data_IF_938815371249
#
_entry.id   IF_938815371249
#
_cell.length_a   1.000
_cell.length_b   1.000
_cell.length_c   1.000
_cell.angle_alpha   90.00
_cell.angle_beta   90.00
_cell.angle_gamma   90.00
#
_symmetry.space_group_name_H-M   'P 1'
#
loop_
_entity.id
_entity.type
_entity.pdbx_description
1 polymer ?
#
# COMPACT_ATOMS: atom_id res chain seq x y z
N UNK A 1 -15.69 -30.11 -13.49
CA UNK A 1 -15.69 -29.03 -12.57
C UNK A 1 -14.53 -28.53 -11.59
N UNK A 2 -14.04 -29.94 -11.03
CA UNK A 2 -11.87 -29.37 -10.44
C UNK A 2 -11.06 -28.76 -11.84
N UNK A 3 -11.46 -29.60 -13.05
CA UNK A 3 -10.00 -29.55 -13.75
C UNK A 3 -9.95 -28.03 -14.55
N UNK A 4 -11.39 -27.96 -14.49
CA UNK A 4 -11.63 -26.17 -15.29
C UNK A 4 -11.25 -24.97 -14.64
N UNK A 5 -10.62 -24.90 -13.37
CA UNK A 5 -10.02 -23.80 -12.43
C UNK A 5 -8.65 -23.79 -12.78
N UNK A 6 -8.41 -24.92 -13.37
CA UNK A 6 -6.37 -25.18 -14.10
C UNK A 6 -6.22 -24.02 -14.60
N UNK A 7 -6.52 -24.25 -16.00
CA UNK A 7 -6.41 -24.06 -17.26
C UNK A 7 -6.55 -22.02 -17.26
N UNK A 8 -7.49 -21.40 -16.01
CA UNK A 8 -7.44 -20.39 -15.94
C UNK A 8 -6.54 -19.89 -14.80
N UNK A 9 -6.22 -20.68 -13.92
CA UNK A 9 -4.82 -20.48 -12.99
C UNK A 9 -3.28 -20.59 -13.33
N UNK A 10 -3.39 -21.65 -14.68
CA UNK A 10 -1.78 -21.97 -15.97
C UNK A 10 -1.78 -20.53 -16.53
N UNK A 11 -2.98 -19.71 -16.97
CA UNK A 11 -2.38 -17.98 -17.48
C UNK A 11 -2.58 -17.25 -16.30
N UNK A 12 -2.83 -17.60 -14.83
CA UNK A 12 -2.37 -16.64 -14.50
C UNK A 12 -1.14 -16.67 -13.61
N UNK A 13 -0.34 -17.76 -14.01
CA UNK A 13 0.80 -17.56 -13.12
C UNK A 13 1.59 -17.31 -14.44
N UNK A 14 1.16 -18.27 -15.81
CA UNK A 14 2.79 -18.02 -16.51
C UNK A 14 3.37 -16.39 -17.36
N UNK A 15 2.76 -15.18 -16.81
CA UNK A 15 2.98 -13.79 -17.19
C UNK A 15 4.09 -13.66 -16.47
N UNK A 16 5.06 -14.12 -15.67
CA UNK A 16 5.69 -13.58 -14.72
C UNK A 16 7.64 -14.52 -14.87
N UNK A 17 7.99 -13.67 -15.67
CA UNK A 17 9.37 -13.94 -15.72
C UNK A 17 10.34 -15.39 -15.97
N UNK A 18 11.26 -15.55 -17.08
CA UNK A 18 12.11 -16.47 -17.03
C UNK A 18 12.90 -16.51 -15.67
N UNK A 19 13.75 -17.32 -15.01
CA UNK A 19 14.38 -18.22 -14.60
C UNK A 19 14.50 -19.37 -14.07
N UNK A 20 14.74 -20.82 -14.17
CA UNK A 20 15.74 -21.75 -13.90
C UNK A 20 14.96 -22.98 -12.65
N UNK A 21 15.33 -24.13 -13.81
CA UNK A 21 15.77 -25.77 -13.04
C UNK A 21 14.74 -26.10 -12.31
N UNK A 22 14.42 -27.14 -12.55
CA UNK A 22 14.28 -28.40 -12.02
C UNK A 22 13.29 -29.79 -11.47
N UNK A 23 13.58 -30.62 -12.43
CA UNK A 23 13.17 -32.21 -12.54
C UNK A 23 12.28 -32.43 -10.89
N UNK A 24 11.00 -32.99 -11.17
CA UNK A 24 10.17 -33.85 -10.50
C UNK A 24 9.55 -34.88 -11.28
N UNK A 25 9.43 -36.08 -11.62
CA UNK A 25 9.63 -37.19 -12.62
C UNK A 25 8.12 -37.92 -11.66
N UNK A 26 7.20 -38.50 -12.43
CA UNK A 26 6.10 -39.98 -12.58
C UNK A 26 5.47 -39.95 -11.12
N UNK A 27 4.00 -39.83 -11.29
CA UNK A 27 3.46 -41.13 -10.84
C UNK A 27 2.18 -41.41 -11.86
N UNK A 28 1.40 -41.81 -12.68
CA UNK A 28 0.64 -41.94 -13.68
C UNK A 28 -0.74 -42.80 -12.80
N UNK A 29 -1.73 -42.25 -12.60
CA UNK A 29 -2.93 -42.74 -13.07
C UNK A 29 -3.82 -42.27 -14.48
N UNK A 30 -3.38 -43.33 -14.86
CA UNK A 30 -4.18 -43.70 -16.74
C UNK A 30 -5.86 -43.69 -16.42
N UNK A 31 -6.23 -43.04 -17.01
CA UNK A 31 -7.85 -43.00 -17.79
C UNK A 31 -8.43 -42.00 -17.96
N UNK A 32 -8.05 -41.01 -18.33
CA UNK A 32 -9.09 -39.79 -18.92
C UNK A 32 -8.46 -39.56 -20.43
N UNK A 33 -7.93 -40.16 -21.20
CA UNK A 33 -7.41 -39.06 -22.24
C UNK A 33 -7.97 -37.76 -22.45
N UNK A 34 -8.33 -36.88 -22.37
CA UNK A 34 -8.41 -35.92 -23.22
C UNK A 34 -6.74 -35.40 -23.51
N UNK A 35 -6.51 -36.10 -24.97
CA UNK A 35 -5.01 -35.23 -25.76
C UNK A 35 -5.95 -33.90 -26.21
N UNK A 36 -5.45 -32.44 -25.62
CA UNK A 36 -5.29 -30.98 -26.36
C UNK A 36 -4.67 -31.83 -27.32
N UNK A 37 -5.23 -31.24 -28.67
CA UNK A 37 -4.23 -31.25 -29.67
C UNK A 37 -3.02 -30.99 -30.29
N UNK A 38 -2.34 -32.19 -29.62
CA UNK A 38 -0.64 -31.49 -29.92
C UNK A 38 -0.80 -31.28 -31.61
N UNK A 39 -1.00 -30.40 -32.02
CA UNK A 39 -0.88 -30.06 -33.88
C UNK A 39 0.01 -28.83 -33.27
N UNK A 40 1.02 -29.07 -34.40
CA UNK A 40 1.73 -27.64 -34.71
C UNK A 40 0.87 -26.69 -34.97
N UNK A 41 0.41 -25.83 -34.44
CA UNK A 41 -0.77 -24.81 -34.44
C UNK A 41 0.08 -23.41 -34.97
N UNK A 42 0.72 -23.51 -36.31
CA UNK A 42 0.99 -22.43 -36.91
C UNK A 42 0.06 -22.31 -37.37
N UNK A 43 -1.28 -21.91 -36.89
CA UNK A 43 -2.68 -21.34 -36.83
C UNK A 43 -2.09 -19.55 -37.05
N UNK A 44 -2.82 -19.47 -38.60
CA UNK A 44 -2.34 -18.16 -38.90
C UNK A 44 -3.83 -17.31 -37.76
N UNK A 45 -3.05 -16.56 -36.96
CA UNK A 45 -4.01 -15.71 -35.90
C UNK A 45 -5.12 -15.35 -36.61
N UNK A 46 -4.97 -15.08 -37.17
CA UNK A 46 -6.64 -14.41 -37.68
C UNK A 46 -7.74 -15.45 -38.31
N UNK A 47 -6.92 -16.54 -38.78
CA UNK A 47 -7.70 -17.75 -39.15
C UNK A 47 -8.37 -17.81 -37.64
N UNK A 48 -7.81 -18.16 -36.62
CA UNK A 48 -8.01 -18.96 -35.06
C UNK A 48 -9.33 -17.87 -34.89
N UNK A 49 -8.82 -16.25 -34.65
CA UNK A 49 -9.59 -15.24 -34.33
C UNK A 49 -11.15 -15.49 -34.79
N UNK A 50 -10.93 -15.57 -36.22
CA UNK A 50 -12.57 -15.71 -37.07
C UNK A 50 -13.22 -17.28 -36.49
N UNK A 51 -12.11 -17.94 -36.43
CA UNK A 51 -13.01 -19.22 -36.13
C UNK A 51 -13.77 -18.90 -34.71
N UNK A 52 -13.16 -18.57 -33.88
CA UNK A 52 -13.51 -17.99 -32.14
C UNK A 52 -14.71 -17.21 -32.62
N UNK A 53 -15.16 -15.83 -33.20
CA UNK A 53 -15.98 -15.34 -33.36
C UNK A 53 -17.19 -16.04 -34.00
N UNK A 54 -16.86 -16.77 -35.23
CA UNK A 54 -18.25 -17.84 -35.64
C UNK A 54 -18.75 -18.41 -34.33
N UNK A 55 -18.10 -18.77 -33.55
CA UNK A 55 -18.51 -19.58 -32.46
C UNK A 55 -19.18 -19.00 -31.45
N UNK A 56 -18.94 -18.04 -31.00
CA UNK A 56 -19.26 -16.85 -30.47
C UNK A 56 -20.50 -16.29 -30.44
N UNK A 57 -20.66 -15.84 -31.55
CA UNK A 57 -21.89 -15.86 -32.32
C UNK A 57 -23.44 -16.72 -32.49
N UNK A 58 -22.87 -18.09 -32.95
CA UNK A 58 -23.62 -18.96 -33.57
C UNK A 58 -23.20 -20.65 -32.70
N UNK A 59 -23.00 -20.75 -31.28
CA UNK A 59 -22.44 -21.57 -31.20
C UNK A 59 -23.13 -22.08 -29.87
N UNK A 60 -22.87 -23.55 -29.36
CA UNK A 60 -23.97 -23.89 -28.54
C UNK A 60 -23.31 -22.74 -27.28
N UNK A 61 -23.84 -22.70 -25.76
CA UNK A 61 -23.64 -21.77 -24.05
C UNK A 61 -21.91 -22.46 -24.19
N UNK A 62 -21.81 -23.74 -24.40
CA UNK A 62 -20.10 -23.85 -24.05
C UNK A 62 -18.98 -23.44 -25.12
N UNK A 63 -19.72 -23.57 -26.39
CA UNK A 63 -18.62 -23.04 -26.92
C UNK A 63 -18.60 -21.50 -27.41
N UNK A 64 -19.57 -20.89 -26.75
CA UNK A 64 -19.69 -19.13 -26.62
C UNK A 64 -18.64 -19.04 -25.55
N UNK A 65 -18.64 -19.72 -24.69
CA UNK A 65 -17.75 -19.69 -23.27
C UNK A 65 -16.20 -19.75 -23.80
N UNK A 66 -15.74 -20.91 -23.87
CA UNK A 66 -14.97 -21.25 -24.96
C UNK A 66 -14.33 -20.67 -25.52
N UNK A 67 -15.33 -19.71 -26.68
CA UNK A 67 -15.06 -18.76 -27.67
C UNK A 67 -14.33 -17.39 -26.89
N UNK A 68 -15.33 -16.90 -26.35
CA UNK A 68 -14.76 -15.57 -25.24
C UNK A 68 -13.18 -15.86 -25.05
N UNK A 69 -13.35 -17.06 -24.04
CA UNK A 69 -11.88 -17.20 -23.23
C UNK A 69 -10.67 -17.72 -24.50
N UNK A 70 -11.01 -18.28 -25.42
CA UNK A 70 -9.72 -18.49 -26.56
C UNK A 70 -9.74 -17.19 -27.12
N UNK A 71 -10.47 -16.04 -27.35
CA UNK A 71 -10.83 -14.55 -28.00
C UNK A 71 -9.74 -13.74 -27.08
N UNK A 72 -9.89 -13.76 -25.57
CA UNK A 72 -9.12 -13.07 -24.62
C UNK A 72 -8.01 -13.47 -24.42
N UNK A 73 -7.31 -15.01 -24.81
CA UNK A 73 -6.10 -15.89 -24.19
C UNK A 73 -4.97 -14.87 -25.71
N UNK A 74 -5.94 -15.04 -26.46
CA UNK A 74 -5.03 -14.22 -27.93
C UNK A 74 -4.38 -12.85 -27.55
N UNK A 75 -5.06 -12.11 -26.76
CA UNK A 75 -4.84 -10.67 -26.26
C UNK A 75 -5.16 -9.68 -27.15
N UNK A 76 -4.38 -8.76 -27.27
CA UNK A 76 -4.79 -7.36 -28.00
C UNK A 76 -4.58 -8.03 -29.33
N UNK A 77 -4.19 -9.01 -29.85
CA UNK A 77 -4.27 -9.64 -31.20
C UNK A 77 -5.91 -9.68 -31.88
N UNK A 78 -6.48 -9.95 -31.05
CA UNK A 78 -8.41 -10.38 -31.18
C UNK A 78 -8.53 -8.84 -30.79
N UNK A 79 -7.96 -7.72 -31.11
CA UNK A 79 -8.58 -6.63 -31.33
C UNK A 79 -10.23 -6.58 -32.11
N UNK A 80 -10.31 -6.73 -33.08
CA UNK A 80 -11.43 -6.81 -34.23
C UNK A 80 -12.39 -7.57 -33.26
N UNK A 81 -12.15 -8.39 -32.32
CA UNK A 81 -13.32 -9.43 -31.37
C UNK A 81 -14.21 -8.25 -30.69
N UNK A 82 -13.70 -7.18 -30.29
CA UNK A 82 -13.79 -5.92 -29.21
C UNK A 82 -15.44 -5.90 -29.22
N UNK A 83 -15.97 -5.99 -30.76
CA UNK A 83 -17.36 -5.38 -30.75
C UNK A 83 -18.30 -6.55 -30.43
N UNK A 84 -17.84 -7.75 -30.82
CA UNK A 84 -18.75 -9.13 -30.95
C UNK A 84 -18.68 -9.29 -29.20
N UNK A 85 -17.25 -9.49 -28.29
CA UNK A 85 -17.04 -9.59 -26.84
C UNK A 85 -17.87 -8.77 -25.89
N UNK A 86 -17.98 -7.26 -26.30
CA UNK A 86 -18.91 -6.34 -25.88
C UNK A 86 -20.69 -6.25 -25.69
N UNK A 87 -21.19 -6.73 -27.28
CA UNK A 87 -22.29 -7.34 -27.26
C UNK A 87 -22.26 -8.87 -26.50
N UNK A 88 -21.63 -9.87 -26.36
CA UNK A 88 -21.45 -10.80 -25.67
C UNK A 88 -22.01 -10.94 -24.03
N UNK A 89 -21.24 -9.74 -23.84
CA UNK A 89 -21.16 -9.25 -22.38
C UNK A 89 -22.60 -9.07 -21.84
N UNK A 90 -23.38 -8.13 -22.76
CA UNK A 90 -24.53 -7.68 -22.48
C UNK A 90 -25.48 -8.44 -23.05
N UNK A 91 -25.76 -9.16 -23.82
CA UNK A 91 -26.65 -10.15 -23.90
C UNK A 91 -26.62 -11.35 -23.06
N UNK A 92 -25.64 -12.10 -22.72
CA UNK A 92 -25.78 -13.16 -22.22
C UNK A 92 -26.11 -13.43 -20.61
N UNK A 93 -26.03 -14.18 -20.09
CA UNK A 93 -26.07 -14.42 -18.81
C UNK A 93 -24.84 -15.29 -17.68
N UNK A 94 -25.18 -15.45 -16.39
CA UNK A 94 -23.93 -16.13 -15.72
C UNK A 94 -22.53 -15.95 -16.67
N UNK A 95 -22.11 -17.53 -16.86
CA UNK A 95 -20.01 -17.64 -16.90
C UNK A 95 -20.05 -17.02 -18.22
N UNK A 96 -21.35 -17.03 -19.34
CA UNK A 96 -20.94 -16.95 -20.64
C UNK A 96 -20.57 -14.85 -20.79
N UNK A 97 -21.52 -14.50 -19.81
CA UNK A 97 -20.91 -12.85 -19.83
C UNK A 97 -19.80 -12.16 -19.29
N UNK A 98 -19.27 -13.41 -17.85
CA UNK A 98 -17.96 -13.18 -17.22
C UNK A 98 -16.82 -13.21 -18.14
N UNK A 99 -16.64 -14.33 -18.99
CA UNK A 99 -15.97 -14.65 -20.02
C UNK A 99 -15.91 -13.54 -20.92
N UNK A 100 -17.05 -12.83 -21.55
CA UNK A 100 -16.99 -12.45 -22.55
C UNK A 100 -16.49 -10.68 -21.99
N UNK A 101 -16.45 -10.63 -20.51
CA UNK A 101 -16.26 -9.08 -19.89
C UNK A 101 -14.86 -9.17 -19.58
N UNK A 102 -14.67 -10.29 -19.11
CA UNK A 102 -13.39 -10.99 -18.96
C UNK A 102 -12.30 -10.90 -20.36
N UNK A 103 -12.53 -11.66 -21.20
CA UNK A 103 -12.09 -11.67 -22.50
C UNK A 103 -12.07 -9.83 -23.35
N UNK A 104 -13.13 -9.11 -22.85
CA UNK A 104 -13.04 -7.96 -23.80
C UNK A 104 -11.92 -6.91 -22.81
N UNK A 105 -11.59 -7.18 -21.32
CA UNK A 105 -10.40 -6.60 -20.79
C UNK A 105 -8.91 -7.17 -21.14
N UNK A 106 -9.10 -9.04 -21.40
CA UNK A 106 -7.66 -8.95 -21.79
C UNK A 106 -7.36 -8.75 -23.23
N UNK A 107 -8.16 -8.29 -24.02
CA UNK A 107 -7.99 -7.76 -25.48
C UNK A 107 -7.50 -6.44 -25.33
N UNK A 108 -8.02 -5.42 -24.38
CA UNK A 108 -6.97 -4.34 -23.78
C UNK A 108 -8.40 -3.54 -24.73
N UNK A 109 -9.66 -2.96 -24.55
CA UNK A 109 -10.76 -2.39 -24.95
C UNK A 109 -9.95 -0.47 -25.65
N UNK A 110 -10.32 -0.43 -26.72
CA UNK A 110 -10.32 1.18 -27.12
C UNK A 110 -11.35 1.71 -27.25
N UNK A 111 -12.21 1.09 -27.15
CA UNK A 111 -14.21 1.98 -27.16
C UNK A 111 -14.21 2.59 -26.19
N UNK A 112 -15.56 3.22 -25.93
CA UNK A 112 -16.45 4.21 -24.44
C UNK A 112 -16.39 2.80 -24.16
N UNK A 113 -17.23 1.85 -24.79
CA UNK A 113 -17.98 0.94 -24.61
C UNK A 113 -17.30 0.06 -23.67
N UNK A 114 -16.27 -0.33 -24.20
CA UNK A 114 -15.17 -1.62 -24.18
C UNK A 114 -14.55 -1.30 -22.04
N UNK A 115 -14.10 0.39 -22.48
CA UNK A 115 -14.00 0.73 -21.07
C UNK A 115 -14.79 1.10 -19.36
N UNK A 116 -16.18 0.51 -20.14
CA UNK A 116 -17.54 0.43 -19.56
C UNK A 116 -17.51 -0.96 -18.35
N UNK A 117 -16.91 -1.75 -19.55
CA UNK A 117 -16.50 -3.27 -19.30
C UNK A 117 -15.43 -3.06 -18.43
N UNK A 118 -14.28 -2.50 -18.59
CA UNK A 118 -13.22 -2.81 -17.31
C UNK A 118 -14.19 -1.62 -16.06
N UNK A 119 -14.81 -0.86 -15.94
CA UNK A 119 -15.16 -0.61 -14.93
C UNK A 119 -16.46 -1.61 -13.79
N UNK A 120 -17.26 -1.86 -14.98
CA UNK A 120 -18.14 -2.64 -14.84
C UNK A 120 -17.86 -4.02 -13.99
N UNK A 121 -16.10 -4.75 -14.29
CA UNK A 121 -15.52 -5.72 -14.11
C UNK A 121 -14.88 -5.40 -13.09
N UNK A 122 -14.55 -4.57 -12.07
CA UNK A 122 -13.58 -3.35 -11.27
C UNK A 122 -14.48 -3.85 -10.14
N UNK A 123 -15.86 -3.05 -10.45
CA UNK A 123 -17.30 -3.31 -9.64
C UNK A 123 -17.94 -4.35 -9.24
N UNK A 124 -17.40 -5.75 -9.52
CA UNK A 124 -18.06 -7.06 -9.54
C UNK A 124 -17.19 -7.47 -8.52
N UNK A 125 -18.05 -8.66 -7.49
CA UNK A 125 -17.32 -9.46 -6.71
C UNK A 125 -16.60 -10.47 -6.93
N UNK A 126 -16.43 -10.60 -8.26
CA UNK A 126 -15.95 -11.68 -9.10
C UNK A 126 -14.53 -11.64 -8.75
N UNK A 127 -13.29 -11.85 -8.38
CA UNK A 127 -11.76 -12.23 -8.42
C UNK A 127 -11.08 -11.67 -9.52
N UNK A 128 -12.23 -12.91 -10.62
CA UNK A 128 -11.27 -13.09 -12.05
C UNK A 128 -11.32 -11.76 -12.96
N UNK A 129 -12.88 -11.12 -12.63
CA UNK A 129 -13.21 -10.07 -13.19
C UNK A 129 -12.31 -8.77 -12.85
N UNK A 130 -12.10 -8.85 -11.67
CA UNK A 130 -11.30 -7.58 -11.17
C UNK A 130 -9.61 -7.69 -11.54
N UNK A 131 -9.96 -9.00 -11.53
CA UNK A 131 -7.86 -9.29 -12.29
C UNK A 131 -8.01 -8.99 -13.40
N UNK A 132 -8.70 -9.49 -14.13
CA UNK A 132 -8.60 -9.00 -15.59
C UNK A 132 -8.75 -7.32 -16.02
N UNK A 133 -9.77 -6.77 -15.34
CA UNK A 133 -9.71 -5.48 -15.59
C UNK A 133 -8.39 -4.49 -14.46
N UNK A 134 -8.03 -4.66 -13.60
CA UNK A 134 -6.64 -4.35 -13.02
C UNK A 134 -5.49 -4.68 -13.99
N UNK A 135 -5.60 -5.97 -14.65
CA UNK A 135 -4.38 -6.13 -15.54
C UNK A 135 -4.70 -5.19 -16.94
N UNK A 136 -6.07 -4.92 -17.33
CA UNK A 136 -6.33 -4.30 -18.76
C UNK A 136 -5.82 -2.81 -18.03
N UNK A 137 -6.09 -1.67 -17.11
CA UNK A 137 -5.43 -0.86 -16.78
C UNK A 137 -3.96 -0.94 -16.37
N UNK A 138 -3.55 -2.01 -15.88
CA UNK A 138 -1.96 -2.15 -15.75
C UNK A 138 -0.95 -2.07 -17.58
N UNK A 139 -1.96 -2.26 -18.49
CA UNK A 139 -1.23 -2.00 -19.58
C UNK A 139 -1.37 -0.85 -20.70
N UNK A 140 -2.30 -0.34 -19.70
CA UNK A 140 -3.08 0.96 -20.56
C UNK A 140 -1.92 2.07 -19.79
N UNK A 141 -1.33 2.78 -20.91
CA UNK A 141 -0.82 4.01 -20.68
C UNK A 141 -1.63 5.21 -20.38
N UNK A 142 -1.48 5.59 -18.74
CA UNK A 142 -2.13 6.94 -18.92
C UNK A 142 -1.89 8.11 -18.84
N UNK A 143 -0.66 8.30 -19.96
CA UNK A 143 -0.18 9.87 -19.83
C UNK A 143 -0.56 9.83 -21.69
N UNK A 144 -1.31 9.21 -21.95
CA UNK A 144 -1.74 9.06 -23.42
C UNK A 144 -2.85 9.86 -23.40
N UNK A 145 -3.35 10.96 -24.19
CA UNK A 145 -4.42 11.96 -24.25
C UNK A 145 -5.71 10.98 -24.47
N UNK A 146 -5.75 9.73 -25.49
CA UNK A 146 -7.20 9.20 -25.49
C UNK A 146 -6.92 8.17 -24.42
N UNK A 147 -6.12 8.10 -23.43
CA UNK A 147 -6.25 6.88 -22.24
C UNK A 147 -6.42 7.68 -21.07
N UNK A 148 -6.13 8.83 -21.34
CA UNK A 148 -6.14 9.77 -19.78
C UNK A 148 -7.71 9.86 -19.27
N UNK A 149 -8.36 10.44 -20.32
CA UNK A 149 -9.84 10.51 -19.97
C UNK A 149 -10.73 9.60 -19.04
N UNK A 150 -10.09 7.94 -19.76
CA UNK A 150 -10.45 6.62 -18.87
C UNK A 150 -10.60 6.76 -17.33
N UNK A 151 -8.93 7.30 -17.07
CA UNK A 151 -8.47 7.11 -15.57
C UNK A 151 -8.87 8.57 -15.13
N UNK A 152 -9.17 9.45 -15.31
CA UNK A 152 -10.23 10.15 -14.58
C UNK A 152 -11.80 10.02 -14.49
N UNK A 153 -11.94 9.28 -15.12
CA UNK A 153 -13.30 9.33 -15.21
C UNK A 153 -13.54 7.66 -14.14
N UNK A 154 -12.22 7.00 -13.93
CA UNK A 154 -12.31 5.79 -13.31
C UNK A 154 -11.74 6.28 -11.97
N UNK A 155 -11.02 7.60 -11.73
CA UNK A 155 -10.68 8.06 -10.38
C UNK A 155 -12.03 8.80 -9.83
N UNK A 156 -13.46 9.21 -10.53
CA UNK A 156 -14.52 9.86 -9.88
C UNK A 156 -15.88 8.65 -9.67
N UNK A 157 -15.24 7.48 -9.58
CA UNK A 157 -16.03 6.29 -9.58
C UNK A 157 -16.64 6.14 -8.30
N UNK A 158 -17.97 5.81 -8.14
CA UNK A 158 -18.83 5.51 -6.73
C UNK A 158 -18.50 4.55 -6.28
N UNK A 159 -17.87 3.64 -6.67
CA UNK A 159 -16.77 2.29 -6.06
C UNK A 159 -15.33 2.61 -5.94
N UNK A 160 -15.23 2.33 -4.58
CA UNK A 160 -13.62 2.48 -3.83
C UNK A 160 -12.74 1.64 -4.39
N UNK A 161 -13.24 0.36 -4.66
CA UNK A 161 -11.70 0.17 -5.50
C UNK A 161 -11.78 0.06 -6.65
N UNK A 162 -12.41 0.63 -7.55
CA UNK A 162 -12.46 1.28 -8.75
C UNK A 162 -11.32 2.47 -8.64
N UNK A 163 -11.65 3.27 -7.83
CA UNK A 163 -10.93 4.56 -7.40
C UNK A 163 -9.34 4.27 -7.06
N UNK A 164 -9.44 2.62 -6.22
CA UNK A 164 -7.70 2.80 -6.13
C UNK A 164 -7.14 2.22 -6.84
N UNK A 165 -7.97 1.09 -7.92
CA UNK A 165 -6.98 0.87 -8.86
C UNK A 165 -6.72 1.74 -10.01
N UNK A 166 -7.44 2.52 -9.91
CA UNK A 166 -7.05 3.85 -11.20
C UNK A 166 -5.93 4.78 -10.56
N UNK A 167 -6.03 4.98 -9.33
CA UNK A 167 -5.30 5.78 -8.51
C UNK A 167 -3.95 5.23 -8.41
N UNK A 168 -3.76 3.73 -8.05
CA UNK A 168 -2.48 3.27 -8.30
C UNK A 168 -1.78 2.99 -10.00
N UNK A 169 -2.68 3.27 -10.72
CA UNK A 169 -2.08 2.83 -11.32
C UNK A 169 -1.33 4.60 -12.19
N UNK A 170 -2.32 5.25 -11.79
CA UNK A 170 -1.92 6.83 -12.53
C UNK A 170 -0.84 7.22 -11.24
N UNK A 171 -0.76 6.59 -10.30
CA UNK A 171 0.10 7.08 -9.27
C UNK A 171 1.83 6.25 -9.52
N UNK A 172 1.78 5.09 -10.46
CA UNK A 172 3.04 5.00 -11.32
C UNK A 172 3.56 5.45 -12.06
N UNK A 173 2.60 6.27 -12.88
CA UNK A 173 2.97 7.44 -14.03
C UNK A 173 3.11 8.74 -13.66
N UNK A 174 3.18 8.89 -12.64
CA UNK A 174 2.75 10.37 -11.68
C UNK A 174 4.14 11.10 -12.93
N UNK A 175 5.07 10.77 -12.37
CA UNK A 175 6.22 11.40 -13.42
C UNK A 175 5.90 12.17 -14.95
N UNK A 176 5.08 11.21 -15.58
CA UNK A 176 4.36 11.44 -16.86
C UNK A 176 3.37 12.29 -17.32
N UNK A 177 2.58 12.65 -15.62
CA UNK A 177 1.25 13.24 -15.46
C UNK A 177 1.62 14.69 -15.34
N UNK A 178 2.86 15.34 -15.39
CA UNK A 178 3.30 16.38 -14.69
C UNK A 178 2.45 17.60 -15.43
N UNK A 179 2.35 17.46 -16.56
CA UNK A 179 1.62 18.48 -17.16
C UNK A 179 0.30 18.82 -17.11
N UNK A 180 -0.42 17.93 -16.41
CA UNK A 180 -2.07 17.82 -15.44
C UNK A 180 -1.87 18.23 -14.37
N UNK A 181 -1.05 18.71 -13.57
CA UNK A 181 -1.42 18.73 -12.03
C UNK A 181 -2.10 19.95 -11.64
N UNK A 182 -2.00 20.74 -12.89
CA UNK A 182 -3.58 22.10 -12.70
C UNK A 182 -4.91 21.18 -12.47
N UNK A 183 -4.97 20.04 -13.25
CA UNK A 183 -6.20 19.30 -13.38
C UNK A 183 -6.50 18.42 -12.56
N UNK A 184 -5.71 17.93 -11.92
CA UNK A 184 -5.75 16.79 -10.76
C UNK A 184 -5.88 17.67 -9.55
N UNK A 185 -5.25 18.76 -9.42
CA UNK A 185 -5.55 19.84 -7.90
C UNK A 185 -6.92 20.09 -8.10
N UNK A 186 -7.61 20.52 -9.00
CA UNK A 186 -8.93 20.94 -9.48
C UNK A 186 -10.00 19.88 -9.24
N UNK A 187 -10.05 18.82 -9.46
CA UNK A 187 -10.07 17.47 -9.14
C UNK A 187 -10.24 17.41 -7.59
N UNK A 188 -9.11 17.26 -6.94
CA UNK A 188 -8.74 16.64 -5.20
C UNK A 188 -9.86 18.20 -4.69
N UNK A 189 -10.02 19.37 -5.44
CA UNK A 189 -10.06 20.55 -4.25
C UNK A 189 -11.94 20.38 -4.49
N UNK A 190 -12.38 19.86 -5.83
CA UNK A 190 -13.92 19.79 -6.14
C UNK A 190 -14.51 18.79 -5.66
N UNK A 191 -13.98 17.89 -5.77
CA UNK A 191 -14.54 16.41 -5.52
C UNK A 191 -15.47 16.19 -4.42
N UNK A 192 -16.78 15.80 -4.49
CA UNK A 192 -17.74 15.68 -3.64
C UNK A 192 -17.52 14.25 -2.28
N UNK A 193 -16.51 13.48 -3.09
CA UNK A 193 -16.19 12.66 -2.18
C UNK A 193 -14.62 12.22 -1.92
N UNK A 194 -14.81 12.40 -0.25
CA UNK A 194 -13.36 11.70 0.40
C UNK A 194 -12.23 11.23 -0.35
N UNK A 195 -12.68 10.02 -1.07
CA UNK A 195 -11.73 8.81 -1.43
C UNK A 195 -11.39 9.35 -2.95
N UNK A 196 -12.00 9.97 -3.50
CA UNK A 196 -11.53 10.90 -5.08
C UNK A 196 -11.03 11.59 -4.51
N UNK A 197 -10.81 12.89 -3.05
CA UNK A 197 -9.86 13.53 -2.92
C UNK A 197 -8.50 12.98 -2.46
N UNK A 198 -8.44 12.07 -1.84
CA UNK A 198 -7.55 11.24 -1.07
C UNK A 198 -7.19 10.77 -2.32
N UNK A 199 -7.50 9.80 -2.92
CA UNK A 199 -6.68 9.13 -4.27
C UNK A 199 -6.18 10.47 -5.12
N UNK A 200 -6.84 11.27 -5.32
CA UNK A 200 -6.33 12.57 -6.20
C UNK A 200 -4.79 12.73 -5.26
N UNK A 201 -4.76 12.97 -4.67
CA UNK A 201 -3.71 13.61 -3.83
C UNK A 201 -2.43 12.41 -3.32
N UNK A 202 -2.83 11.63 -3.39
CA UNK A 202 -1.93 10.43 -3.66
C UNK A 202 -0.99 9.95 -4.93
N UNK A 203 -1.96 10.39 -6.06
CA UNK A 203 -1.95 10.45 -7.97
C UNK A 203 -0.76 12.02 -7.62
N UNK A 204 -1.03 13.02 -7.21
CA UNK A 204 -0.37 14.30 -6.95
C UNK A 204 1.09 14.22 -6.32
N UNK A 205 0.98 13.28 -5.60
CA UNK A 205 2.14 13.06 -4.60
C UNK A 205 3.11 12.84 -4.87
N UNK A 206 3.01 11.13 -6.47
CA UNK A 206 3.84 10.85 -6.95
C UNK A 206 4.17 11.87 -8.34
N UNK A 207 3.87 12.65 -8.18
CA UNK A 207 4.71 13.85 -9.28
C UNK A 207 5.87 14.66 -8.69
N UNK A 208 6.07 14.12 -6.89
CA UNK A 208 7.40 14.69 -6.19
C UNK A 208 6.90 16.86 -6.08
N UNK A 209 8.06 17.41 -5.83
CA UNK A 209 7.88 18.66 -5.32
C UNK A 209 7.20 19.50 -6.16
N UNK A 210 7.06 19.31 -7.59
CA UNK A 210 6.30 20.07 -8.51
C UNK A 210 4.72 20.34 -7.67
N UNK A 211 4.01 19.44 -6.82
CA UNK A 211 2.93 19.60 -6.80
C UNK A 211 2.90 20.18 -5.42
N UNK A 212 3.52 20.67 -4.65
CA UNK A 212 3.69 20.98 -2.74
C UNK A 212 2.96 22.63 -2.78
N UNK A 213 2.91 23.50 -4.06
CA UNK A 213 1.78 24.38 -4.32
C UNK A 213 1.10 24.37 -4.08
N UNK A 214 0.46 23.17 -4.52
CA UNK A 214 -0.95 22.74 -4.63
C UNK A 214 -1.43 22.02 -3.33
N UNK A 215 -0.92 21.56 -2.93
CA UNK A 215 -0.97 20.34 -1.61
C UNK A 215 -0.62 21.42 -0.46
N UNK A 216 -0.25 22.84 -0.57
CA UNK A 216 -0.19 23.78 0.58
C UNK A 216 -1.40 24.27 -0.26
N UNK A 217 -1.83 24.90 -1.08
CA UNK A 217 -3.19 25.10 -0.96
C UNK A 217 -4.54 24.37 -0.53
N UNK A 218 -4.40 23.13 -0.76
CA UNK A 218 -5.65 22.01 -0.44
C UNK A 218 -5.55 22.16 1.42
N UNK A 219 -4.21 22.17 1.72
CA UNK A 219 -3.98 22.27 3.72
C UNK A 219 -5.13 23.26 4.32
N UNK A 220 -5.25 24.59 3.21
CA UNK A 220 -5.83 25.44 3.58
C UNK A 220 -7.52 25.93 3.40
N UNK A 221 -8.12 24.87 2.77
CA UNK A 221 -9.50 24.71 2.49
C UNK A 221 -10.49 24.39 3.23
N UNK A 222 -11.42 25.09 3.27
CA UNK A 222 -12.59 25.17 4.25
C UNK A 222 -13.75 23.51 4.36
N UNK A 223 -13.07 22.65 3.24
CA UNK A 223 -13.33 21.36 3.38
C UNK A 223 -12.50 20.41 4.14
N UNK A 224 -12.78 20.03 4.78
CA UNK A 224 -11.98 18.98 5.88
C UNK A 224 -11.35 17.85 5.22
N UNK A 225 -12.11 16.93 4.24
CA UNK A 225 -11.16 16.24 3.79
C UNK A 225 -10.12 16.22 2.29
N UNK A 226 -10.18 18.00 2.37
CA UNK A 226 -9.38 18.58 1.58
C UNK A 226 -7.83 18.81 1.87
N UNK A 227 -8.30 19.38 3.18
CA UNK A 227 -7.20 19.64 4.16
C UNK A 227 -6.33 18.48 4.17
N UNK A 228 -7.20 17.35 4.32
CA UNK A 228 -6.56 16.10 5.01
C UNK A 228 -5.99 15.51 4.10
N UNK A 229 -6.46 15.69 2.80
CA UNK A 229 -5.59 15.17 1.18
C UNK A 229 -4.42 16.27 1.36
N UNK A 230 -4.18 17.62 1.07
CA UNK A 230 -2.57 18.12 1.45
C UNK A 230 -2.01 17.68 2.36
N UNK A 231 -2.40 17.60 3.51
CA UNK A 231 -1.70 16.91 4.63
C UNK A 231 -1.30 15.68 4.24
N UNK A 232 -1.81 14.55 3.84
CA UNK A 232 -1.73 12.99 2.90
C UNK A 232 -0.43 13.06 2.05
N UNK A 233 -0.99 14.17 1.31
CA UNK A 233 -0.17 14.59 0.11
C UNK A 233 1.47 15.27 0.28
N UNK A 234 1.41 16.10 0.96
CA UNK A 234 2.80 16.41 1.54
C UNK A 234 3.65 15.65 2.50
N UNK A 235 2.76 14.64 3.29
CA UNK A 235 3.27 13.61 3.64
C UNK A 235 4.46 12.62 2.88
N UNK A 236 3.43 12.59 1.82
CA UNK A 236 3.96 11.34 0.69
C UNK A 236 4.74 11.89 -0.59
N UNK A 237 5.05 12.97 -0.01
CA UNK A 237 6.05 13.66 -1.50
C UNK A 237 7.00 14.06 -0.62
N UNK A 238 7.47 13.41 1.11
CA UNK A 238 8.80 13.69 1.75
C UNK A 238 9.68 14.85 1.33
N UNK A 239 10.80 14.20 1.72
CA UNK A 239 11.92 15.88 1.86
C UNK A 239 11.51 16.47 0.77
N UNK A 240 11.26 16.88 -0.33
CA UNK A 240 10.76 17.57 -1.21
C UNK A 240 9.95 18.39 -0.80
N UNK A 241 8.81 18.29 0.21
CA UNK A 241 7.60 18.49 0.59
C UNK A 241 8.14 19.91 1.62
N UNK A 242 9.41 20.03 2.01
CA UNK A 242 10.15 21.28 3.02
C UNK A 242 9.52 22.37 2.74
N UNK A 243 9.12 23.12 1.72
CA UNK A 243 8.54 24.69 1.81
C UNK A 243 7.37 24.55 1.82
N UNK A 244 6.41 23.45 2.46
CA UNK A 244 4.93 23.02 3.31
C UNK A 244 5.36 23.02 4.62
N UNK A 245 6.64 23.05 4.97
CA UNK A 245 6.40 23.37 6.81
C UNK A 245 6.05 24.17 7.61
N UNK A 246 5.83 25.72 7.24
CA UNK A 246 4.72 26.52 7.96
C UNK A 246 3.46 26.13 7.93
N UNK A 247 3.03 25.37 6.69
CA UNK A 247 1.14 25.11 6.73
C UNK A 247 0.86 23.85 7.25
N UNK A 248 2.21 22.60 7.33
CA UNK A 248 1.79 21.52 8.21
C UNK A 248 2.00 21.59 10.24
N UNK A 249 2.76 23.15 10.41
CA UNK A 249 2.91 23.34 11.37
C UNK A 249 1.54 24.27 11.66
N UNK A 250 0.99 24.48 11.24
CA UNK A 250 -0.28 25.47 11.00
C UNK A 250 -1.36 24.15 11.43
N UNK A 251 -1.39 23.26 10.28
CA UNK A 251 -1.96 22.17 10.23
C UNK A 251 -2.34 20.82 11.30
N UNK A 252 -0.98 20.90 12.12
CA UNK A 252 -1.43 20.52 13.20
C UNK A 252 -1.93 21.09 14.38
N UNK A 253 -2.45 21.91 14.42
CA UNK A 253 -3.45 23.04 15.13
C UNK A 253 -5.15 22.58 14.81
N UNK A 254 -5.23 22.03 13.51
CA UNK A 254 -6.71 21.45 13.34
C UNK A 254 -7.28 20.27 14.36
N UNK A 255 -8.65 20.78 14.46
CA UNK A 255 -9.53 19.88 15.47
C UNK A 255 -9.74 18.57 14.86
N UNK A 256 -9.73 17.87 13.83
CA UNK A 256 -9.38 16.70 13.11
C UNK A 256 -8.53 15.66 13.51
N UNK A 257 -7.99 15.01 13.85
CA UNK A 257 -7.39 14.30 14.02
C UNK A 257 -6.70 13.43 12.42
N UNK A 258 -7.30 13.27 11.53
CA UNK A 258 -7.31 13.37 9.87
C UNK A 258 -6.24 14.48 9.32
N UNK A 259 -6.46 15.58 10.09
CA UNK A 259 -5.54 16.57 9.62
C UNK A 259 -4.21 16.38 10.60
N UNK A 260 -4.18 16.05 11.58
CA UNK A 260 -2.99 16.38 12.67
C UNK A 260 -2.15 14.99 12.39
N UNK A 261 -2.41 13.94 12.40
CA UNK A 261 -2.16 12.86 11.89
C UNK A 261 -0.90 13.11 10.39
N UNK A 262 -1.07 13.31 9.85
CA UNK A 262 -0.28 13.12 8.72
C UNK A 262 0.31 14.30 8.80
N UNK A 263 0.32 15.71 9.14
CA UNK A 263 0.51 16.72 9.37
C UNK A 263 1.93 16.69 10.01
N UNK A 264 1.60 15.65 11.39
CA UNK A 264 2.43 15.39 12.24
C UNK A 264 3.86 14.56 11.84
N UNK A 265 3.16 13.44 10.76
CA UNK A 265 4.19 12.54 10.23
C UNK A 265 5.11 13.65 9.27
N UNK A 266 4.46 14.17 8.24
CA UNK A 266 5.28 15.05 7.56
C UNK A 266 6.41 15.65 7.85
N UNK A 267 5.81 16.57 8.81
CA UNK A 267 6.63 17.26 9.78
C UNK A 267 8.05 16.56 10.44
N UNK A 268 7.90 15.00 10.74
CA UNK A 268 8.93 14.52 11.26
C UNK A 268 9.56 14.14 10.48
N UNK A 269 9.12 14.29 8.70
CA UNK A 269 9.88 13.44 7.71
C UNK A 269 10.53 14.56 7.01
N UNK A 270 10.14 16.15 6.99
CA UNK A 270 11.15 17.03 6.06
C UNK A 270 11.66 17.79 7.06
N UNK A 271 11.21 17.87 8.62
CA UNK A 271 12.71 18.32 9.88
C UNK A 271 13.63 18.35 9.41
N UNK A 272 14.76 19.36 8.70
CA UNK A 272 16.22 19.10 8.84
C UNK A 272 16.99 19.45 10.15
N UNK A 273 15.95 20.01 10.70
CA UNK A 273 16.60 20.32 12.48
C UNK A 273 15.78 19.80 13.47
N UNK A 274 15.60 18.46 14.12
CA UNK A 274 14.89 18.28 15.26
C UNK A 274 14.22 19.24 16.28
N UNK A 275 15.09 20.34 16.59
CA UNK A 275 15.28 21.43 17.32
C UNK A 275 13.33 22.40 16.98
N UNK A 276 14.21 22.09 15.70
CA UNK A 276 12.52 23.22 15.52
C UNK A 276 11.31 22.36 15.55
N UNK A 277 10.71 20.82 15.75
CA UNK A 277 9.54 20.60 15.46
C UNK A 277 9.44 19.53 17.11
N UNK A 278 11.14 19.21 17.69
CA UNK A 278 10.72 18.41 19.13
C UNK A 278 9.71 19.51 19.79
N UNK A 279 9.86 20.72 20.36
CA UNK A 279 8.83 21.42 21.76
C UNK A 279 7.41 21.12 20.94
N UNK A 280 6.84 21.46 19.78
CA UNK A 280 5.52 20.97 19.20
C UNK A 280 5.05 19.19 19.65
N UNK A 281 5.67 18.84 18.99
CA UNK A 281 5.73 17.64 19.45
C UNK A 281 5.63 16.95 21.19
N UNK A 282 6.22 17.43 21.64
CA UNK A 282 6.34 17.41 23.26
C UNK A 282 4.97 18.17 23.76
N UNK A 283 5.10 19.10 23.42
CA UNK A 283 3.40 19.87 23.76
C UNK A 283 2.11 18.93 22.77
N UNK A 284 2.00 18.63 22.17
CA UNK A 284 1.27 17.59 21.60
C UNK A 284 0.77 15.82 22.62
N UNK A 285 2.37 16.01 23.41
CA UNK A 285 1.72 14.27 24.06
C UNK A 285 1.39 14.92 25.08
N UNK A 286 1.78 15.96 25.47
CA UNK A 286 1.34 16.48 26.94
C UNK A 286 -0.41 16.62 26.80
N UNK A 287 -1.01 17.54 25.92
CA UNK A 287 -2.31 18.47 25.65
C UNK A 287 -3.25 17.69 25.30
N UNK A 288 -2.92 16.47 24.20
CA UNK A 288 -3.59 15.87 23.22
C UNK A 288 -4.48 14.82 24.53
N UNK A 289 -5.37 14.59 24.20
CA UNK A 289 -6.32 13.01 24.76
C UNK A 289 -6.02 12.03 23.59
N UNK A 290 -6.40 12.63 22.25
CA UNK A 290 -5.94 11.29 21.49
C UNK A 290 -4.71 10.33 21.47
N UNK A 291 -4.98 8.77 21.69
CA UNK A 291 -3.89 8.19 21.50
C UNK A 291 -3.58 8.00 20.01
N UNK A 292 -4.31 8.45 19.23
CA UNK A 292 -3.67 8.55 17.51
C UNK A 292 -2.76 9.38 17.20
N UNK A 293 -2.93 10.52 17.77
CA UNK A 293 -2.02 11.96 17.53
C UNK A 293 -0.59 11.59 18.40
N UNK A 294 -1.11 10.73 19.29
CA UNK A 294 0.10 11.05 20.34
C UNK A 294 1.23 9.83 19.57
N UNK A 295 0.41 8.72 19.61
CA UNK A 295 1.08 7.40 18.35
C UNK A 295 2.05 8.33 17.07
N UNK A 296 1.47 9.07 16.67
CA UNK A 296 2.29 9.82 15.34
C UNK A 296 2.86 11.07 16.17
N UNK A 297 3.05 11.57 17.14
CA UNK A 297 3.71 12.57 17.09
C UNK A 297 5.66 11.79 18.31
N UNK A 298 5.09 10.69 18.69
CA UNK A 298 6.11 9.62 19.06
C UNK A 298 6.87 8.89 18.08
N UNK A 299 5.94 8.56 16.63
CA UNK A 299 6.53 8.24 15.77
C UNK A 299 7.38 9.41 15.01
N UNK A 300 7.60 9.96 15.15
CA UNK A 300 7.54 11.43 13.81
C UNK A 300 9.11 11.94 15.19
N UNK A 301 8.37 11.59 16.42
CA UNK A 301 9.84 12.07 17.27
C UNK A 301 11.03 10.48 17.45
N UNK A 302 10.89 9.33 16.91
CA UNK A 302 11.32 8.72 16.86
C UNK A 302 11.83 8.20 15.20
N UNK A 303 11.83 9.08 14.16
CA UNK A 303 12.36 9.16 13.19
C UNK A 303 13.46 9.96 12.82
N UNK A 304 13.69 10.71 14.61
CA UNK A 304 15.23 11.39 14.76
C UNK A 304 15.98 10.52 15.40
N UNK A 305 17.39 10.50 15.09
CA UNK A 305 18.49 9.43 16.11
C UNK A 305 19.27 10.30 17.22
N UNK A 306 19.05 11.54 16.78
CA UNK A 306 19.22 12.22 18.35
C UNK A 306 18.35 13.28 18.51
N UNK A 307 17.45 13.25 20.01
CA UNK A 307 16.30 14.41 20.17
C UNK A 307 16.50 14.89 21.54
N UNK A 308 16.13 16.08 22.12
CA UNK A 308 16.69 16.62 23.21
C UNK A 308 16.22 15.36 24.39
N UNK A 309 16.70 15.70 25.68
CA UNK A 309 16.62 15.08 26.86
C UNK A 309 15.26 15.16 27.28
N UNK A 310 14.54 16.31 27.13
CA UNK A 310 12.85 16.42 27.29
C UNK A 310 12.08 15.82 26.81
N UNK A 311 12.67 15.52 25.54
CA UNK A 311 11.94 14.75 24.09
C UNK A 311 12.01 13.24 24.47
N UNK A 312 12.91 12.45 24.66
CA UNK A 312 13.68 11.48 25.99
C UNK A 312 12.18 11.32 27.10
N UNK A 313 12.58 12.21 27.99
CA UNK A 313 11.70 12.15 29.13
C UNK A 313 10.17 11.95 29.08
N UNK A 314 9.52 12.63 27.93
CA UNK A 314 8.42 12.71 27.41
C UNK A 314 7.64 11.56 27.01
N UNK A 315 8.70 10.94 26.00
CA UNK A 315 8.39 9.65 25.31
C UNK A 315 8.51 8.75 26.27
N UNK A 316 9.63 8.72 27.60
CA UNK A 316 9.57 7.95 28.71
C UNK A 316 8.35 7.82 29.23
N UNK A 317 7.82 8.99 29.79
CA UNK A 317 6.23 8.77 30.10
C UNK A 317 5.17 8.32 29.42
N UNK A 318 5.27 7.96 28.32
CA UNK A 318 4.34 6.76 27.78
C UNK A 318 4.36 5.81 27.39
N UNK A 319 5.49 5.51 28.53
CA UNK A 319 5.80 3.80 28.57
C UNK A 319 4.88 3.70 29.43
N UNK A 320 4.06 4.37 30.29
CA UNK A 320 2.96 3.55 31.48
C UNK A 320 1.60 3.95 30.54
N UNK A 321 1.31 3.99 29.63
CA UNK A 321 0.52 4.71 28.80
C UNK A 321 -0.34 3.30 28.61
N UNK A 322 -2.05 3.64 29.34
CA UNK A 322 -2.92 2.44 29.14
C UNK A 322 -2.95 1.72 27.60
N UNK A 323 -3.11 2.27 26.20
CA UNK A 323 -2.70 1.65 25.51
C UNK A 323 -1.76 0.82 25.14
N UNK A 324 -1.92 -0.30 24.45
CA UNK A 324 -0.55 -1.03 24.45
C UNK A 324 0.55 -0.20 22.95
N UNK A 325 -0.63 0.31 21.96
CA UNK A 325 0.29 0.62 20.80
C UNK A 325 1.33 1.95 21.34
N UNK A 326 0.78 2.84 22.43
CA UNK A 326 1.69 3.86 22.68
C UNK A 326 2.76 3.36 23.57
N UNK A 327 2.65 2.47 24.76
CA UNK A 327 3.85 1.73 24.89
C UNK A 327 5.41 1.08 23.90
N UNK A 328 4.43 0.35 22.87
CA UNK A 328 5.31 -0.30 21.69
C UNK A 328 5.86 1.17 21.01
N UNK A 329 4.71 1.94 20.62
CA UNK A 329 5.91 3.08 19.66
C UNK A 329 6.84 4.15 20.88
N UNK A 330 6.14 4.02 21.86
CA UNK A 330 7.48 4.89 22.93
C UNK A 330 8.79 4.11 23.07
N UNK A 331 8.35 2.77 23.39
CA UNK A 331 9.72 1.66 23.22
C UNK A 331 10.56 1.94 21.95
N UNK A 332 9.95 1.87 20.66
CA UNK A 332 10.86 2.07 19.41
C UNK A 332 11.34 3.13 19.69
N UNK A 333 10.65 4.55 19.90
CA UNK A 333 11.43 5.92 20.05
C UNK A 333 12.32 6.30 20.59
N UNK A 334 11.91 5.35 21.76
CA UNK A 334 13.32 5.98 22.63
C UNK A 334 14.79 4.91 22.10
N UNK A 335 14.40 3.18 21.73
CA UNK A 335 15.21 2.91 20.92
C UNK A 335 16.00 3.47 19.78
N UNK A 336 15.57 4.75 19.00
CA UNK A 336 15.57 5.72 17.90
C UNK A 336 16.42 6.83 18.56
N UNK A 337 16.34 7.28 19.71
CA UNK A 337 17.23 8.06 19.96
C UNK A 337 18.39 8.06 20.52
N UNK A 338 19.28 7.30 20.27
CA UNK A 338 20.41 6.96 20.41
C UNK A 338 21.09 6.79 21.53
N UNK A 339 22.15 7.47 22.03
CA UNK A 339 23.18 7.79 23.68
C UNK A 339 22.06 8.67 24.40
N UNK A 340 21.23 9.47 23.64
CA UNK A 340 20.46 10.56 24.76
C UNK A 340 18.97 9.24 25.21
N UNK A 341 19.29 7.73 24.68
CA UNK A 341 17.84 6.81 25.37
C UNK A 341 18.89 6.70 26.62
N UNK A 342 19.81 6.54 26.65
CA UNK A 342 20.24 5.60 27.51
C UNK A 342 19.47 6.19 29.00
N UNK A 343 19.30 7.13 29.92
CA UNK A 343 17.98 7.70 30.93
C UNK A 343 16.76 6.62 31.10
N UNK A 344 16.72 6.25 29.90
CA UNK A 344 15.41 5.43 29.19
C UNK A 344 15.44 3.73 29.93
N UNK A 345 16.90 3.42 30.36
CA UNK A 345 17.28 2.02 29.91
C UNK A 345 16.37 1.12 31.56
N UNK A 346 16.53 2.46 33.18
CA UNK A 346 15.36 1.63 33.93
C UNK A 346 14.24 1.73 33.46
N UNK A 347 13.65 2.53 32.80
CA UNK A 347 11.94 2.30 32.39
C UNK A 347 11.34 1.05 31.37
N UNK A 348 12.69 0.98 30.83
CA UNK A 348 12.30 -0.39 29.98
C UNK A 348 13.24 -1.24 30.39
N UNK A 349 13.52 -1.18 31.12
CA UNK A 349 13.82 -2.88 32.32
C UNK A 349 12.56 -2.76 32.85
N UNK A 350 11.89 -2.18 33.32
CA UNK A 350 10.34 -2.48 33.79
C UNK A 350 9.42 -2.73 33.04
N UNK A 351 9.42 -1.89 31.92
CA UNK A 351 8.87 -2.76 30.31
C UNK A 351 8.80 -3.99 29.93
N UNK A 352 9.86 -4.20 30.19
CA UNK A 352 10.29 -6.08 30.26
C UNK A 352 9.43 -7.01 31.36
N UNK A 353 8.56 -6.31 31.98
CA UNK A 353 7.34 -7.01 33.20
C UNK A 353 6.06 -6.18 32.57
N UNK A 354 6.11 -5.69 31.17
CA UNK A 354 4.42 -5.67 30.36
C UNK A 354 3.22 -6.45 30.41
N UNK A 355 2.32 -6.09 30.76
CA UNK A 355 0.80 -6.70 30.53
C UNK A 355 0.80 -7.54 28.42
N UNK A 356 1.70 -6.90 27.79
CA UNK A 356 1.71 -7.35 26.33
C UNK A 356 3.07 -7.57 26.24
N UNK A 357 2.67 -8.80 25.37
CA UNK A 357 3.95 -9.31 24.73
C UNK A 357 4.92 -8.85 24.03
N UNK A 358 4.23 -7.76 22.85
CA UNK A 358 4.53 -6.98 22.25
C UNK A 358 5.78 -5.97 23.08
N UNK A 359 5.42 -5.42 23.74
CA UNK A 359 5.84 -4.37 24.93
C UNK A 359 7.32 -5.19 25.31
N UNK A 360 7.29 -6.27 25.42
CA UNK A 360 8.61 -7.07 26.46
C UNK A 360 9.45 -6.95 25.64
N UNK A 361 9.15 -7.47 24.13
CA UNK A 361 10.29 -8.12 23.81
C UNK A 361 10.98 -7.05 22.65
N UNK A 362 9.33 -5.73 22.47
CA UNK A 362 10.48 -4.37 21.83
C UNK A 362 11.65 -4.04 23.30
N UNK A 363 11.14 -3.79 24.27
CA UNK A 363 12.11 -3.38 25.36
C UNK A 363 13.20 -4.13 25.56
N UNK A 364 13.24 -5.42 25.66
CA UNK A 364 14.49 -5.80 25.31
C UNK A 364 15.17 -5.89 24.52
N UNK A 365 14.81 -5.93 23.13
CA UNK A 365 15.85 -5.56 22.11
C UNK A 365 16.10 -3.86 22.14
N UNK A 366 15.47 -3.14 22.35
CA UNK A 366 15.90 -1.89 22.64
C UNK A 366 16.83 -1.19 23.68
N UNK A 367 16.71 -2.23 25.12
CA UNK A 367 17.91 -2.32 25.68
C UNK A 367 19.26 -3.06 25.22
N UNK A 368 19.03 -3.75 24.70
CA UNK A 368 20.40 -5.10 23.97
C UNK A 368 20.59 -3.68 22.94
N UNK A 369 20.15 -3.05 22.48
CA UNK A 369 20.67 -1.85 21.28
C UNK A 369 21.91 -0.43 21.77
N UNK A 370 20.71 -0.51 23.08
CA UNK A 370 21.18 1.26 24.11
C UNK A 370 22.48 0.51 24.85
N UNK A 371 22.38 -0.40 25.62
CA UNK A 371 24.20 -1.44 25.53
C UNK A 371 24.93 -1.32 25.34
N UNK A 372 24.92 -2.25 24.03
CA UNK A 372 25.97 -2.15 22.79
C UNK A 372 26.23 -0.75 22.14
N UNK A 373 25.42 0.20 22.49
CA UNK A 373 26.35 1.49 21.75
C UNK A 373 26.97 2.43 23.22
N UNK A 374 26.57 1.78 24.33
CA UNK A 374 27.17 2.67 25.59
C UNK A 374 28.46 1.90 25.71
N UNK A 375 28.57 0.28 25.37
CA UNK A 375 29.91 -0.15 25.18
C UNK A 375 30.57 0.68 24.25
N UNK A 376 30.34 0.71 22.93
CA UNK A 376 31.36 0.94 21.85
C UNK A 376 31.88 2.59 22.35
N UNK A 377 30.72 3.23 23.27
CA UNK A 377 31.24 4.55 23.55
C UNK A 377 32.44 4.70 24.59
N UNK A 378 31.76 3.42 25.59
CA UNK A 378 33.08 3.14 26.85
C UNK A 378 34.49 2.46 26.01
N UNK A 379 34.81 2.26 25.08
CA UNK A 379 35.72 1.18 23.87
C UNK A 379 36.71 2.29 23.15
N UNK A 380 35.87 3.63 23.25
CA UNK A 380 36.37 4.82 22.50
C UNK A 380 36.66 5.79 23.50
N UNK A 381 36.79 5.76 24.30
CA UNK A 381 36.71 6.59 25.98
C UNK A 381 37.87 6.48 26.64
N UNK A 382 38.04 5.16 26.71
CA UNK A 382 39.18 4.67 27.85
C UNK A 382 39.67 3.20 27.93
N UNK A 383 40.60 3.05 27.63
CA UNK A 383 41.28 1.56 27.92
C UNK A 383 40.90 1.65 29.99
N UNK A 384 39.93 0.34 29.64
CA UNK A 384 39.39 -0.36 30.64
C UNK A 384 38.55 -0.99 30.29
N UNK A 385 38.43 -2.60 30.61
CA UNK A 385 37.79 -3.69 30.30
C UNK A 385 36.11 -4.03 31.01
N UNK A 386 35.28 -3.54 30.08
CA UNK A 386 34.08 -3.79 30.90
C UNK A 386 33.54 -5.31 31.20
N UNK A 387 34.36 -6.29 30.60
CA UNK A 387 33.63 -7.95 30.74
C UNK A 387 33.52 -8.23 31.43
N UNK A 388 33.55 -7.73 32.75
CA UNK A 388 33.14 -8.08 34.30
C UNK A 388 31.96 -7.94 34.79
N UNK A 389 30.75 -7.08 34.31
CA UNK A 389 29.37 -6.66 34.68
C UNK A 389 28.61 -7.61 34.35
N UNK A 390 28.90 -8.15 33.10
CA UNK A 390 27.83 -8.59 32.12
C UNK A 390 27.31 -10.16 32.62
N UNK A 391 27.95 -11.19 34.08
CA UNK A 391 27.95 -12.00 33.98
C UNK A 391 27.17 -13.13 34.84
N UNK A 392 26.85 -11.53 35.87
CA UNK A 392 26.33 -12.12 37.42
C UNK A 392 24.73 -11.78 36.91
N UNK A 393 24.28 -11.34 36.11
CA UNK A 393 22.65 -10.81 36.13
C UNK A 393 21.80 -10.95 35.05
N UNK A 394 21.88 -11.72 34.27
CA UNK A 394 20.49 -12.49 32.94
C UNK A 394 20.55 -13.21 33.06
N UNK A 395 18.89 -13.25 33.11
CA UNK A 395 18.34 -14.43 32.66
C UNK A 395 18.50 -14.91 31.64
N UNK A 396 18.74 -16.08 30.77
CA UNK A 396 19.13 -16.79 29.72
C UNK A 396 17.87 -16.08 29.05
N UNK A 397 18.03 -16.13 27.50
CA UNK A 397 16.96 -15.79 26.74
C UNK A 397 15.90 -16.90 26.59
N UNK A 398 16.29 -18.40 26.66
CA UNK A 398 15.72 -19.83 26.92
C UNK A 398 14.55 -19.40 28.16
N UNK A 399 14.86 -19.01 29.42
CA UNK A 399 14.31 -18.27 30.64
C UNK A 399 13.40 -17.65 30.37
N UNK A 400 13.35 -16.58 29.76
CA UNK A 400 12.49 -15.41 29.09
C UNK A 400 11.32 -16.37 28.32
N UNK A 401 11.55 -16.89 27.79
CA UNK A 401 10.74 -18.38 26.71
C UNK A 401 10.37 -19.06 27.38
N UNK A 402 10.45 -19.65 28.09
CA UNK A 402 10.14 -20.99 28.84
C UNK A 402 9.45 -20.62 30.40
N UNK A 403 8.78 -19.30 30.28
CA UNK A 403 8.48 -18.93 31.63
C UNK A 403 6.92 -19.62 31.48
N UNK A 404 6.25 -20.19 32.55
CA UNK A 404 4.92 -21.40 32.44
C UNK A 404 3.85 -20.05 32.65
N UNK A 405 2.94 -20.60 31.42
CA UNK A 405 1.55 -20.21 31.52
C UNK A 405 0.81 -19.67 33.07
N UNK A 406 1.19 -18.41 33.47
CA UNK A 406 0.24 -18.33 34.97
C UNK A 406 -1.10 -17.85 34.15
N UNK A 407 -1.96 -19.59 34.44
CA UNK A 407 -3.15 -19.39 33.86
C UNK A 407 -3.79 -19.37 35.31
N UNK A 408 -4.38 -18.07 35.44
CA UNK A 408 -5.40 -17.57 36.39
C UNK A 408 -5.79 -18.69 37.71
N UNK A 409 -6.41 -18.77 38.55
CA UNK A 409 -7.28 -17.64 39.11
C UNK A 409 -7.17 -16.44 39.93
N UNK A 410 -8.13 -15.39 40.09
CA UNK A 410 -8.88 -15.02 40.60
C UNK A 410 -9.15 -13.82 40.46
#
# INVERSE_FOLDING_TARGET
>A
MKKLSIVLLIVLFFGCGCQNRGKYSSNRDENLEYSPPKGDFNIDTQGAIKFWLNRLENGTPVERYTAALGLGLTGKKAQEAETELIKASNMEQGEIKKAAMAATCLIIPQTPEGFKIIQKSLESKDEQLIMAASRALLVLKPDSEEVLPLFLWLLQSEDDQVIKEASKVLAQHASSLTAHISLLSKIMMTADRREVTLATAYVLAGMGKEVVPELRKALKSERAFVREAGATGLFLVRADARDAYPDLIEATKDNDPNIVIPALRALGVIAENPNEVVPLMINILKTTSSDLVKDSAIQALGGFTQVSSDAVKAVTDMLSNENERIRISAVESLKTAGTNGFPAIPLLEKAMNDKSKGVRWRAADAIILLTKLQGKESSLGTQNNPTQIISDNQPSIDSILSAPLNTNPR
#
